data_IF_550347736332
#
_entry.id   IF_550347736332
#
_cell.length_a   1.000
_cell.length_b   1.000
_cell.length_c   1.000
_cell.angle_alpha   90.00
_cell.angle_beta   90.00
_cell.angle_gamma   90.00
#
_symmetry.space_group_name_H-M   'P 1'
#
loop_
_entity.id
_entity.type
_entity.pdbx_description
1 polymer ?
#
# COMPACT_ATOMS: atom_id res chain seq x y z
N UNK A 1 -0.69 -14.49 -19.60
CA UNK A 1 0.21 -13.57 -18.53
C UNK A 1 -0.72 -12.52 -17.98
N UNK A 2 -0.41 -12.45 -16.73
CA UNK A 2 -0.90 -11.63 -15.52
C UNK A 2 0.09 -10.89 -14.96
N UNK A 3 -0.53 -9.67 -14.88
CA UNK A 3 0.12 -8.55 -14.23
C UNK A 3 -0.27 -8.05 -12.64
N UNK A 4 -0.02 -8.63 -11.91
CA UNK A 4 -0.93 -8.41 -10.47
C UNK A 4 0.00 -7.68 -9.30
N UNK A 5 -0.41 -6.50 -8.68
CA UNK A 5 -0.26 -6.05 -7.64
C UNK A 5 0.09 -7.36 -6.17
N UNK A 6 0.92 -6.46 -5.83
CA UNK A 6 1.07 -7.10 -4.11
C UNK A 6 0.79 -6.10 -3.15
N UNK A 7 -0.22 -5.77 -3.04
CA UNK A 7 -0.62 -3.81 -2.16
C UNK A 7 -0.43 -4.12 -0.84
N UNK A 8 -0.88 -5.62 -0.56
CA UNK A 8 -0.79 -5.73 0.93
C UNK A 8 0.29 -5.71 1.51
N UNK A 9 1.29 -6.76 0.71
CA UNK A 9 2.61 -6.61 1.33
C UNK A 9 3.74 -5.42 1.29
N UNK A 10 3.11 -4.26 0.79
CA UNK A 10 4.04 -2.92 0.87
C UNK A 10 3.16 -2.87 1.77
N UNK A 11 1.95 -2.48 1.97
CA UNK A 11 1.69 -1.34 3.48
C UNK A 11 2.37 -2.19 4.81
N UNK A 12 3.05 -3.40 4.85
CA UNK A 12 3.63 -4.27 5.99
C UNK A 12 4.76 -3.99 6.10
N UNK A 13 5.68 -4.02 5.08
CA UNK A 13 6.90 -3.34 4.92
C UNK A 13 7.29 -2.60 5.96
N UNK A 14 8.21 -2.15 6.61
CA UNK A 14 9.01 -0.40 6.42
C UNK A 14 10.11 0.13 5.24
N UNK A 15 9.29 0.88 4.52
CA UNK A 15 9.68 1.90 3.89
C UNK A 15 10.66 2.71 4.86
N UNK A 16 11.93 3.60 3.93
CA UNK A 16 12.48 4.40 4.48
C UNK A 16 11.31 5.94 3.95
N UNK A 17 11.25 6.69 5.14
CA UNK A 17 10.41 8.24 4.66
C UNK A 17 11.27 9.12 5.58
N UNK A 18 10.89 10.40 5.28
CA UNK A 18 11.65 11.81 6.16
C UNK A 18 10.64 11.98 7.16
N UNK A 19 9.32 11.70 7.39
CA UNK A 19 7.99 11.23 8.69
C UNK A 19 9.11 11.29 9.93
N UNK A 20 8.68 11.88 10.84
CA UNK A 20 9.05 11.36 12.28
C UNK A 20 8.64 9.85 12.54
N UNK A 21 9.86 9.55 13.38
CA UNK A 21 9.45 7.98 13.82
C UNK A 21 8.22 8.05 14.86
N UNK A 22 7.61 6.59 14.68
CA UNK A 22 6.54 6.34 15.32
C UNK A 22 6.80 5.66 16.42
N UNK A 23 6.59 5.53 17.67
CA UNK A 23 6.56 4.30 18.52
C UNK A 23 6.19 2.86 18.13
N UNK A 24 6.67 1.63 18.68
CA UNK A 24 6.28 0.26 18.24
C UNK A 24 5.11 0.12 18.22
N UNK A 25 4.21 0.86 19.41
CA UNK A 25 3.11 0.27 19.56
C UNK A 25 2.05 1.12 18.40
N UNK A 26 2.49 2.48 17.70
CA UNK A 26 1.93 2.93 16.81
C UNK A 26 1.66 2.30 15.44
N UNK A 27 3.38 1.69 15.36
CA UNK A 27 3.86 0.75 14.03
C UNK A 27 3.18 -0.02 13.69
N UNK A 28 2.71 -1.01 15.16
CA UNK A 28 2.30 -2.53 15.01
C UNK A 28 0.32 -2.18 15.07
N UNK A 29 -0.50 -1.14 15.26
CA UNK A 29 -0.95 -0.31 14.90
C UNK A 29 -1.93 -0.10 13.78
N UNK A 30 -0.81 0.47 13.39
CA UNK A 30 -1.20 0.53 11.57
C UNK A 30 -0.54 -0.40 11.08
N UNK A 31 0.03 -1.34 11.19
CA UNK A 31 -0.36 -2.55 10.35
C UNK A 31 -1.23 -3.44 10.40
N UNK A 32 -2.24 -3.74 11.89
CA UNK A 32 -3.00 -4.38 12.57
C UNK A 32 -4.06 -3.79 11.31
N UNK A 33 -4.12 -2.52 11.24
CA UNK A 33 -5.06 -1.84 10.80
C UNK A 33 -5.49 -2.09 9.21
N UNK A 34 -3.70 -2.30 8.70
CA UNK A 34 -4.07 -2.52 7.07
C UNK A 34 -4.43 -4.09 6.89
N UNK A 35 -3.87 -5.03 7.82
CA UNK A 35 -4.47 -5.72 7.98
C UNK A 35 -6.04 -6.45 7.97
N UNK A 36 -6.47 -6.14 8.81
CA UNK A 36 -7.91 -6.25 9.60
C UNK A 36 -8.52 -5.56 7.80
N UNK A 37 -8.69 -4.01 7.79
CA UNK A 37 -8.78 -3.33 6.59
C UNK A 37 -8.81 -4.55 4.96
N UNK A 38 -7.72 -5.13 5.29
CA UNK A 38 -7.78 -6.20 3.88
C UNK A 38 -8.69 -6.99 4.00
N UNK A 39 -8.89 -7.86 5.18
CA UNK A 39 -10.06 -8.54 5.14
C UNK A 39 -11.38 -8.27 5.07
N UNK A 40 -11.48 -6.60 5.41
CA UNK A 40 -13.00 -6.59 5.37
C UNK A 40 -12.68 -6.06 3.59
N UNK A 41 -11.68 -5.69 2.93
CA UNK A 41 -11.77 -5.42 1.24
C UNK A 41 -12.03 -6.52 0.61
N UNK A 42 -11.85 -7.90 1.03
CA UNK A 42 -12.20 -9.39 0.41
C UNK A 42 -13.98 -9.35 1.31
N UNK A 43 -14.12 -9.06 2.27
CA UNK A 43 -15.51 -9.38 2.48
C UNK A 43 -16.68 -8.69 1.71
N UNK A 44 -16.14 -7.45 1.95
CA UNK A 44 -16.89 -6.24 0.67
C UNK A 44 -17.03 -6.28 -0.53
N UNK A 45 -16.39 -7.59 -1.53
CA UNK A 45 -16.08 -8.21 -2.42
C UNK A 45 -14.94 -6.81 -3.38
N UNK A 46 -14.47 -6.51 -2.97
CA UNK A 46 -13.50 -5.19 -3.70
C UNK A 46 -12.47 -5.73 -4.22
N UNK A 47 -11.95 -6.71 -3.56
CA UNK A 47 -10.57 -7.78 -4.36
C UNK A 47 -9.79 -8.75 -3.33
N UNK A 48 -8.64 -8.86 -3.43
CA UNK A 48 -7.62 -9.61 -2.78
C UNK A 48 -6.25 -8.63 -2.87
N UNK A 49 -5.62 -7.86 -2.14
CA UNK A 49 -4.99 -7.00 -2.50
C UNK A 49 -3.27 -7.92 -2.00
N UNK A 50 -3.23 -9.20 -2.30
CA UNK A 50 -2.57 -9.60 -2.13
C UNK A 50 -2.29 -10.99 -2.98
N UNK A 51 -3.43 -10.72 -3.99
CA UNK A 51 -3.67 -11.43 -5.00
C UNK A 51 -2.26 -12.13 -5.96
N UNK A 52 -1.28 -11.21 -6.21
CA UNK A 52 -0.10 -11.00 -7.13
C UNK A 52 0.87 -12.50 -6.65
N UNK A 53 0.75 -12.81 -5.29
CA UNK A 53 1.65 -13.54 -4.93
C UNK A 53 0.73 -15.15 -5.05
N UNK A 54 -0.46 -14.90 -4.78
CA UNK A 54 -1.44 -16.35 -5.06
C UNK A 54 -1.88 -16.33 -6.28
N UNK A 55 -1.01 -15.86 -7.62
CA UNK A 55 -1.58 -16.28 -8.92
C UNK A 55 -0.57 -17.38 -9.48
N UNK A 56 0.22 -17.52 -9.09
CA UNK A 56 0.81 -18.83 -9.75
C UNK A 56 0.49 -20.23 -8.98
N UNK A 57 0.09 -20.24 -7.53
CA UNK A 57 -0.42 -21.31 -7.42
C UNK A 57 -2.06 -21.17 -8.10
N UNK A 58 -2.79 -20.54 -7.87
CA UNK A 58 -4.12 -20.53 -8.75
C UNK A 58 -3.88 -21.22 -10.19
N UNK A 59 -2.61 -20.88 -10.74
CA UNK A 59 -2.33 -21.28 -12.50
C UNK A 59 -2.35 -22.87 -12.34
N UNK A 60 -0.99 -23.09 -11.24
CA UNK A 60 -0.93 -24.65 -11.46
C UNK A 60 -2.39 -25.46 -10.68
N UNK A 61 -2.90 -24.85 -9.93
CA UNK A 61 -4.51 -25.63 -9.56
C UNK A 61 -5.33 -26.18 -10.94
N UNK A 62 -5.53 -24.70 -11.59
CA UNK A 62 -6.00 -24.95 -12.88
C UNK A 62 -5.22 -25.51 -14.19
N UNK A 63 -4.56 -26.47 -13.81
CA UNK A 63 -3.71 -27.46 -14.50
C UNK A 63 -2.58 -26.41 -15.77
N UNK A 64 -2.71 -25.27 -15.63
CA UNK A 64 -1.34 -24.58 -16.48
C UNK A 64 0.03 -24.97 -16.20
N UNK A 65 1.01 -25.43 -17.31
CA UNK A 65 2.24 -25.83 -17.32
C UNK A 65 2.72 -24.65 -17.49
N UNK A 66 4.13 -25.23 -17.65
CA UNK A 66 5.68 -23.85 -17.34
C UNK A 66 4.97 -22.39 -16.66
N UNK A 67 4.67 -22.69 -15.19
CA UNK A 67 4.49 -21.35 -14.72
C UNK A 67 5.90 -20.53 -14.37
N UNK A 68 5.90 -19.96 -14.82
CA UNK A 68 7.19 -18.79 -14.50
C UNK A 68 6.49 -17.24 -13.71
N UNK A 69 7.64 -16.95 -12.94
CA UNK A 69 6.93 -15.51 -11.65
C UNK A 69 8.13 -14.83 -11.91
N UNK A 70 7.73 -13.11 -11.90
CA UNK A 70 8.96 -12.25 -12.26
C UNK A 70 8.30 -11.00 -11.01
N UNK A 71 9.30 -10.63 -10.61
CA UNK A 71 8.67 -8.92 -9.94
C UNK A 71 9.46 -8.23 -10.59
N UNK A 72 8.61 -6.84 -10.52
CA UNK A 72 9.07 -5.72 -10.81
C UNK A 72 10.54 -4.99 -10.27
N UNK A 73 11.26 -4.25 -10.73
CA UNK A 73 12.39 -3.86 -10.72
C UNK A 73 12.14 -2.22 -10.22
N UNK A 74 11.00 -1.85 -10.27
CA UNK A 74 10.70 -0.14 -9.83
C UNK A 74 10.18 -0.08 -8.00
N UNK A 75 11.41 0.80 -7.94
CA UNK A 75 11.48 1.26 -6.45
C UNK A 75 10.79 2.37 -6.44
N UNK A 76 9.37 2.94 -5.62
CA UNK A 76 9.49 4.08 -5.06
C UNK A 76 10.06 4.83 -4.66
N UNK A 77 10.82 5.80 -4.93
CA UNK A 77 11.70 6.75 -5.23
C UNK A 77 11.13 8.43 -5.01
N UNK A 78 11.62 9.34 -3.97
CA UNK A 78 11.81 10.71 -3.45
C UNK A 78 12.19 11.40 -2.86
N UNK A 79 13.44 11.94 -3.56
CA UNK A 79 13.79 12.88 -2.78
C UNK A 79 14.28 14.34 -3.95
N UNK A 80 14.04 15.41 -3.18
CA UNK A 80 14.45 16.24 -3.41
C UNK A 80 16.01 16.84 -4.10
N UNK A 81 15.96 17.32 -5.20
CA UNK A 81 15.03 18.34 -5.68
C UNK A 81 13.51 17.84 -6.73
N UNK A 82 13.44 16.32 -6.79
CA UNK A 82 12.23 15.85 -7.36
C UNK A 82 12.40 16.57 -9.05
N UNK A 83 14.14 16.07 -9.60
CA UNK A 83 13.86 16.97 -11.43
C UNK A 83 13.19 15.82 -12.38
N UNK A 84 13.57 14.50 -11.44
CA UNK A 84 12.44 13.20 -12.56
C UNK A 84 11.37 13.26 -13.00
N UNK A 85 10.41 13.38 -14.00
CA UNK A 85 9.84 13.29 -14.15
C UNK A 85 8.70 12.12 -13.51
N UNK A 86 8.85 10.96 -13.43
CA UNK A 86 8.43 10.03 -12.14
C UNK A 86 8.16 10.21 -10.82
N UNK A 87 9.17 11.12 -10.45
CA UNK A 87 9.33 12.04 -9.01
C UNK A 87 8.39 12.75 -8.92
N UNK A 88 7.53 13.84 -9.57
CA UNK A 88 7.15 14.69 -10.06
C UNK A 88 5.46 13.93 -10.11
N UNK A 89 5.69 12.71 -10.68
CA UNK A 89 4.66 11.79 -10.99
C UNK A 89 3.74 11.68 -9.09
N UNK A 90 4.88 10.88 -8.71
CA UNK A 90 4.84 10.35 -7.33
C UNK A 90 4.80 10.99 -6.29
N UNK A 91 4.82 12.36 -6.20
CA UNK A 91 4.47 13.16 -5.60
C UNK A 91 3.56 14.22 -5.41
N UNK A 92 2.80 14.48 -6.92
CA UNK A 92 1.57 14.52 -7.02
C UNK A 92 0.28 13.34 -6.71
N UNK A 93 0.69 11.97 -6.64
CA UNK A 93 0.14 10.60 -6.28
C UNK A 93 0.32 11.44 -4.58
N UNK A 94 0.85 11.06 -3.97
CA UNK A 94 1.62 11.38 -2.33
C UNK A 94 0.52 12.34 -2.46
N UNK A 95 0.52 14.05 -2.61
CA UNK A 95 -0.08 14.65 -2.33
C UNK A 95 -1.68 14.23 -2.62
N UNK A 96 -2.34 13.96 -3.45
CA UNK A 96 -3.20 13.60 -3.86
C UNK A 96 -4.13 12.73 -3.16
N UNK A 97 -3.13 11.45 -2.49
CA UNK A 97 -4.00 10.83 -1.80
C UNK A 97 -3.21 10.93 -0.02
N UNK A 98 -2.93 11.58 0.24
CA UNK A 98 -2.22 11.70 1.86
C UNK A 98 -2.97 13.05 1.88
N UNK A 99 -2.92 13.93 1.44
CA UNK A 99 -3.57 14.97 1.46
C UNK A 99 -4.84 16.00 1.18
N UNK A 100 -5.17 15.91 -0.01
CA UNK A 100 -6.21 16.15 -0.92
C UNK A 100 -7.80 15.59 -0.27
N UNK A 101 -7.33 14.08 -0.97
CA UNK A 101 -8.22 13.57 -0.54
C UNK A 101 -8.24 12.47 0.74
N UNK A 102 -7.46 13.17 2.12
CA UNK A 102 -7.20 12.09 3.18
C UNK A 102 -8.22 11.61 3.71
N UNK A 103 -9.52 13.02 3.75
CA UNK A 103 -11.09 12.30 4.41
C UNK A 103 -11.62 11.03 3.83
N UNK A 104 -11.22 11.24 2.77
CA UNK A 104 -11.83 10.46 1.35
C UNK A 104 -11.46 9.00 1.89
N UNK A 105 -9.97 8.81 2.26
CA UNK A 105 -9.29 8.01 2.44
C UNK A 105 -9.55 7.36 3.46
N UNK A 106 -9.93 7.76 4.71
CA UNK A 106 -10.11 7.90 5.96
C UNK A 106 -11.52 6.98 6.03
N UNK A 107 -12.80 7.70 5.71
CA UNK A 107 -13.49 6.98 5.83
C UNK A 107 -13.59 5.28 4.59
N UNK A 108 -12.68 5.57 4.00
CA UNK A 108 -13.21 4.26 3.02
C UNK A 108 -12.73 3.12 4.05
N UNK A 109 -11.05 3.30 4.52
CA UNK A 109 -10.37 2.11 5.22
C UNK A 109 -11.22 2.69 6.77
N UNK A 110 -12.10 2.81 7.36
CA UNK A 110 -13.31 2.67 8.21
C UNK A 110 -14.07 1.90 7.72
N UNK A 111 -14.61 2.34 6.90
CA UNK A 111 -15.36 1.02 6.53
C UNK A 111 -15.14 0.02 6.21
N UNK A 112 -13.57 -0.77 5.40
CA UNK A 112 -12.99 -2.02 5.21
C UNK A 112 -12.41 -2.18 6.61
N UNK A 113 -12.15 -1.50 7.93
CA UNK A 113 -11.82 -1.62 9.06
C UNK A 113 -12.99 -2.40 9.89
N UNK A 114 -13.93 -1.59 10.04
CA UNK A 114 -15.14 -2.56 10.02
C UNK A 114 -15.62 -3.68 9.49
N UNK A 115 -15.76 -3.61 8.30
CA UNK A 115 -16.19 -5.11 7.67
C UNK A 115 -15.36 -5.76 8.07
N UNK A 116 -14.03 -5.79 8.28
CA UNK A 116 -12.55 -6.25 8.51
C UNK A 116 -13.22 -7.32 10.38
N UNK A 117 -14.01 -6.86 11.12
CA UNK A 117 -13.91 -7.09 12.08
C UNK A 117 -13.10 -6.31 13.19
N UNK A 118 -12.73 -5.18 12.97
CA UNK A 118 -12.01 -4.02 13.89
C UNK A 118 -12.52 -3.49 15.16
N UNK A 119 -12.19 -2.92 15.76
CA UNK A 119 -12.38 -2.58 17.30
C UNK A 119 -12.45 -0.87 16.71
N UNK A 120 -13.26 -0.12 16.75
CA UNK A 120 -13.83 1.40 16.46
C UNK A 120 -12.72 2.08 17.50
N UNK A 121 -12.69 1.97 18.59
CA UNK A 121 -11.83 2.62 19.32
C UNK A 121 -9.76 2.46 18.60
N UNK A 122 -9.69 1.28 17.90
CA UNK A 122 -8.49 1.39 17.51
C UNK A 122 -8.42 2.02 16.40
N UNK A 123 -9.56 2.12 15.24
CA UNK A 123 -9.67 2.88 14.33
C UNK A 123 -9.09 4.44 14.45
N UNK A 124 -9.66 4.74 15.70
CA UNK A 124 -10.02 6.71 16.14
C UNK A 124 -8.37 6.61 16.46
N UNK A 125 -7.57 6.17 17.16
CA UNK A 125 -6.21 5.66 17.36
C UNK A 125 -5.37 6.05 16.28
N UNK A 126 -5.68 5.32 15.38
CA UNK A 126 -5.22 5.32 14.26
C UNK A 126 -5.47 6.56 13.24
N UNK A 127 -6.58 7.10 13.24
CA UNK A 127 -6.90 8.38 12.52
C UNK A 127 -6.47 9.19 13.55
N UNK A 128 -6.10 9.52 14.73
CA UNK A 128 -5.48 9.99 15.50
C UNK A 128 -3.77 10.11 15.45
N UNK A 129 -3.45 9.26 14.81
CA UNK A 129 -1.81 9.09 14.34
C UNK A 129 -1.68 9.81 12.62
N UNK A 130 -2.87 9.31 12.14
CA UNK A 130 -2.53 9.71 10.51
C UNK A 130 -3.16 11.70 10.63
N UNK A 131 -3.72 12.03 11.13
CA UNK A 131 -4.15 13.24 11.50
C UNK A 131 -3.02 14.59 12.42
N UNK A 132 -2.66 13.58 12.93
CA UNK A 132 -0.82 14.08 13.64
C UNK A 132 -0.10 14.61 12.09
N UNK A 133 0.11 13.04 11.55
CA UNK A 133 0.89 12.82 10.34
C UNK A 133 0.99 14.26 9.35
N UNK A 134 -0.45 14.49 9.13
CA UNK A 134 -0.44 14.81 7.67
C UNK A 134 -0.30 16.50 7.48
N UNK A 135 -0.05 17.25 8.68
CA UNK A 135 0.90 18.51 8.54
C UNK A 135 2.11 18.45 8.53
N UNK A 136 2.66 17.70 9.24
CA UNK A 136 3.96 17.19 9.02
C UNK A 136 4.41 17.05 7.46
N UNK A 137 3.97 16.25 6.88
CA UNK A 137 4.01 15.63 5.29
C UNK A 137 3.27 16.82 4.64
N UNK A 138 2.51 17.46 5.14
CA UNK A 138 2.51 18.78 3.93
C UNK A 138 3.67 19.69 4.04
N UNK A 139 4.26 19.86 5.19
CA UNK A 139 5.27 21.03 5.59
C UNK A 139 6.11 20.89 5.25
N UNK A 140 6.48 19.45 5.07
CA UNK A 140 8.00 18.72 4.25
C UNK A 140 7.52 18.73 2.62
N UNK A 141 6.69 18.39 1.92
CA UNK A 141 6.49 18.76 0.69
C UNK A 141 6.26 20.13 0.09
N UNK A 142 5.91 20.85 1.34
CA UNK A 142 6.26 22.56 0.96
C UNK A 142 7.68 22.89 0.76
N UNK A 143 8.52 22.82 2.12
CA UNK A 143 9.61 23.08 1.62
C UNK A 143 10.83 21.78 1.08
N UNK A 144 10.24 21.10 0.28
CA UNK A 144 11.05 20.28 -0.36
C UNK A 144 11.76 19.34 0.06
N UNK A 145 11.65 18.99 1.36
CA UNK A 145 12.56 17.91 2.46
C UNK A 145 11.75 16.58 2.30
N UNK A 146 10.72 16.02 1.74
CA UNK A 146 9.82 14.92 1.85
C UNK A 146 10.96 13.94 1.27
N UNK A 147 11.30 12.97 1.89
CA UNK A 147 12.27 11.97 1.18
C UNK A 147 11.24 10.51 1.68
N UNK A 148 11.39 9.79 0.58
CA UNK A 148 10.06 8.33 0.25
C UNK A 148 11.16 7.15 -0.14
N UNK A 149 11.58 6.34 -0.14
CA UNK A 149 12.39 4.87 -0.42
C UNK A 149 11.91 3.62 -0.57
N UNK A 150 10.93 3.09 -0.77
CA UNK A 150 10.68 1.61 -0.86
C UNK A 150 9.91 0.92 -2.41
N UNK A 151 9.82 -0.60 -2.01
CA UNK A 151 9.51 -1.13 -3.38
C UNK A 151 8.09 -0.88 -3.68
N UNK A 152 7.70 -1.14 -4.50
CA UNK A 152 6.69 -1.19 -5.32
C UNK A 152 6.40 -3.15 -5.74
N UNK A 153 5.65 -3.76 -5.33
CA UNK A 153 5.29 -5.10 -5.31
C UNK A 153 4.55 -5.30 -6.53
N UNK A 154 5.19 -6.12 -7.21
CA UNK A 154 3.99 -6.01 -8.56
C UNK A 154 4.58 -6.99 -9.67
N UNK A 155 3.86 -8.09 -9.86
CA UNK A 155 4.32 -9.57 -10.19
C UNK A 155 3.93 -9.77 -11.75
N UNK A 156 4.92 -10.56 -12.60
CA UNK A 156 4.46 -10.43 -13.77
C UNK A 156 4.47 -12.01 -13.44
N UNK A 157 3.36 -12.91 -14.09
CA UNK A 157 2.95 -14.18 -13.97
C UNK A 157 2.62 -14.71 -15.53
N UNK A 158 3.51 -15.68 -15.72
CA UNK A 158 2.87 -16.55 -17.11
C UNK A 158 2.61 -18.09 -16.58
N UNK A 159 1.85 -18.79 -18.01
CA UNK A 159 2.05 -19.93 -17.47
C UNK A 159 0.86 -20.43 -18.63
N UNK A 160 1.17 -21.88 -19.01
CA UNK A 160 0.44 -22.29 -20.49
C UNK A 160 -0.22 -23.17 -20.36
N UNK A 161 -0.84 -22.86 -21.23
CA UNK A 161 -2.68 -24.32 -21.08
C UNK A 161 -1.98 -25.31 -21.96
N UNK A 162 -2.03 -26.36 -20.68
CA UNK A 162 -1.77 -27.79 -21.53
C UNK A 162 -2.39 -27.70 -23.04
N UNK A 163 -1.33 -28.82 -24.07
CA UNK A 163 -2.22 -29.37 -25.13
C UNK A 163 -3.13 -30.14 -25.14
#
# INVERSE_FOLDING_TARGET
MCNEPDNLSVMLIKPYWSMPELDIEEELLIKKVHLICHKGHIKLGRGDNSIGSKVPAMMKKLGLTDVDTRMNDIVHFLIPPYEDPRQQHLLKMVKKTQLDEHEFWMEWTREEFVAGGGNPEEYERFREISDKLKPILQQQIEEGKYIACGPSFFYVIKGRKPK
#
